data_IF_100992061662
#
_entry.id   IF_100992061662
#
_cell.length_a   1.000
_cell.length_b   1.000
_cell.length_c   1.000
_cell.angle_alpha   90.00
_cell.angle_beta   90.00
_cell.angle_gamma   90.00
#
_symmetry.space_group_name_H-M   'P 1'
#
loop_
_entity.id
_entity.type
_entity.pdbx_description
1 polymer ?
#
# COMPACT_ATOMS: atom_id res chain seq x y z
N UNK A 1 44.16 -2.00 63.32
CA UNK A 1 43.32 -2.91 64.16
C UNK A 1 41.71 -2.46 63.74
N UNK A 2 41.50 -3.17 62.76
CA UNK A 2 40.17 -3.60 62.33
C UNK A 2 39.75 -3.10 60.91
N UNK A 3 39.29 -3.61 59.71
CA UNK A 3 39.09 -4.59 59.46
C UNK A 3 38.56 -4.62 57.97
N UNK A 4 39.59 -4.81 56.59
CA UNK A 4 39.22 -6.19 56.32
C UNK A 4 38.27 -6.75 55.94
N UNK A 5 37.47 -6.80 54.42
CA UNK A 5 36.14 -7.53 54.24
C UNK A 5 35.50 -6.35 54.24
N UNK A 6 34.90 -5.65 52.87
CA UNK A 6 33.72 -6.29 52.30
C UNK A 6 33.87 -5.29 50.75
N UNK A 7 34.42 -6.58 50.31
CA UNK A 7 34.75 -6.17 48.68
C UNK A 7 33.70 -7.12 48.45
N UNK A 8 32.15 -7.24 48.29
CA UNK A 8 31.78 -7.88 47.69
C UNK A 8 30.40 -7.47 47.38
N UNK A 9 30.27 -6.90 46.37
CA UNK A 9 29.32 -7.13 45.03
C UNK A 9 27.67 -6.83 45.50
N UNK A 10 27.68 -6.03 44.85
CA UNK A 10 26.30 -5.11 44.32
C UNK A 10 26.40 -4.11 43.01
N UNK A 11 27.13 -4.36 42.05
CA UNK A 11 26.87 -4.19 41.02
C UNK A 11 25.52 -4.59 39.89
N UNK A 12 24.60 -4.15 40.53
CA UNK A 12 23.28 -5.10 40.08
C UNK A 12 23.65 -4.19 38.82
N UNK A 13 24.22 -4.94 37.55
CA UNK A 13 24.29 -4.22 35.97
C UNK A 13 22.07 -4.12 35.69
N UNK A 14 21.86 -3.30 35.34
CA UNK A 14 21.05 -2.97 34.92
C UNK A 14 21.02 -3.78 33.38
N UNK A 15 20.94 -5.23 33.74
CA UNK A 15 20.54 -5.92 32.12
C UNK A 15 19.34 -5.36 31.56
N UNK A 16 19.08 -4.08 30.69
CA UNK A 16 18.04 -4.21 30.37
C UNK A 16 18.08 -5.55 29.12
N UNK A 17 16.99 -6.15 29.26
CA UNK A 17 17.00 -7.02 28.23
C UNK A 17 16.71 -6.40 26.90
N UNK A 18 17.92 -6.12 26.10
CA UNK A 18 17.70 -5.85 25.04
C UNK A 18 17.05 -6.41 24.18
N UNK A 19 15.25 -6.31 24.03
CA UNK A 19 14.39 -6.48 23.01
C UNK A 19 15.22 -6.82 21.53
N UNK A 20 15.87 -7.67 21.47
CA UNK A 20 16.42 -8.32 19.85
C UNK A 20 14.96 -8.78 19.22
N UNK A 21 14.49 -7.61 19.03
CA UNK A 21 13.61 -7.81 17.51
C UNK A 21 14.49 -8.59 16.79
N UNK A 22 14.34 -9.67 16.46
CA UNK A 22 14.93 -10.37 15.13
C UNK A 22 14.48 -9.96 13.86
N UNK A 23 14.68 -9.17 13.60
CA UNK A 23 14.69 -8.14 12.35
C UNK A 23 15.24 -9.11 11.28
N UNK A 24 14.27 -10.19 10.76
CA UNK A 24 14.24 -10.62 9.59
C UNK A 24 13.95 -10.08 8.08
N UNK A 25 14.01 -8.47 8.57
CA UNK A 25 14.26 -7.66 7.19
C UNK A 25 12.67 -7.34 6.66
N UNK A 26 12.76 -7.09 5.57
CA UNK A 26 11.52 -6.90 4.51
C UNK A 26 11.50 -7.56 3.86
N UNK A 27 9.97 -7.53 3.50
CA UNK A 27 9.42 -9.32 2.03
C UNK A 27 8.77 -8.44 1.56
N UNK A 28 8.34 -8.93 0.36
CA UNK A 28 7.63 -8.22 -0.78
C UNK A 28 6.60 -9.95 -0.92
N UNK A 29 4.95 -9.98 -0.48
CA UNK A 29 4.36 -10.99 -0.67
C UNK A 29 3.72 -11.61 -2.18
N UNK A 30 3.43 -12.38 -2.12
CA UNK A 30 3.15 -13.04 -3.35
C UNK A 30 1.76 -11.97 -4.24
N UNK A 31 1.24 -11.26 -3.43
CA UNK A 31 0.58 -10.60 -3.97
C UNK A 31 0.71 -9.04 -4.42
N UNK A 32 2.40 -9.20 -4.64
CA UNK A 32 3.63 -8.07 -4.56
C UNK A 32 3.14 -6.41 -3.73
N UNK A 33 2.72 -7.17 -2.50
CA UNK A 33 2.91 -6.39 -1.57
C UNK A 33 3.82 -6.45 -0.25
N UNK A 34 4.37 -4.97 0.12
CA UNK A 34 5.46 -4.62 0.89
C UNK A 34 5.00 -5.19 2.39
N UNK A 35 6.33 -5.84 2.99
CA UNK A 35 5.67 -6.23 4.56
C UNK A 35 6.87 -6.21 5.16
N UNK A 36 7.24 -6.95 6.61
CA UNK A 36 7.76 -7.25 7.33
C UNK A 36 7.70 -8.69 7.49
N UNK A 37 9.05 -9.54 7.60
CA UNK A 37 8.92 -10.73 8.22
C UNK A 37 9.10 -10.68 9.66
N UNK A 38 8.60 -11.20 9.76
CA UNK A 38 7.56 -11.65 11.82
C UNK A 38 7.03 -12.63 11.78
N UNK A 39 6.28 -12.63 13.30
CA UNK A 39 5.93 -14.45 13.42
C UNK A 39 4.77 -14.11 12.77
N UNK A 40 3.79 -14.77 12.37
CA UNK A 40 2.53 -15.48 12.44
C UNK A 40 1.43 -14.83 13.27
N UNK A 41 2.07 -15.44 14.24
CA UNK A 41 1.57 -14.87 15.89
C UNK A 41 1.86 -13.39 16.16
N UNK A 42 3.02 -12.66 15.99
CA UNK A 42 2.91 -11.06 16.51
C UNK A 42 1.72 -10.52 14.87
N UNK A 43 1.93 -10.97 13.44
CA UNK A 43 1.69 -10.55 12.83
C UNK A 43 -0.14 -10.20 12.77
N UNK A 44 -0.77 -11.71 13.49
CA UNK A 44 -1.74 -11.65 13.70
C UNK A 44 -2.47 -10.26 15.16
N UNK A 45 -1.32 -10.28 15.79
CA UNK A 45 -1.52 -9.07 16.63
C UNK A 45 -1.77 -7.59 16.46
N UNK A 46 -0.71 -7.37 15.59
CA UNK A 46 -0.53 -6.36 14.82
C UNK A 46 -1.63 -5.91 13.53
N UNK A 47 -2.71 -6.94 13.37
CA UNK A 47 -3.83 -6.63 12.26
C UNK A 47 -3.29 -6.76 10.95
N UNK A 48 -2.20 -7.34 10.39
CA UNK A 48 -1.51 -7.62 9.49
C UNK A 48 -1.90 -9.23 9.41
N UNK A 49 -1.52 -9.91 8.01
CA UNK A 49 -1.72 -11.04 7.34
C UNK A 49 -0.44 -11.73 6.59
N UNK A 50 -0.59 -12.65 7.35
CA UNK A 50 1.27 -13.48 7.19
C UNK A 50 0.59 -14.22 5.75
N UNK A 51 1.47 -14.25 4.90
CA UNK A 51 2.04 -14.86 3.50
C UNK A 51 2.64 -16.27 3.85
N UNK A 52 1.82 -17.43 3.25
CA UNK A 52 2.49 -18.52 3.53
C UNK A 52 3.74 -18.93 2.56
N UNK A 53 4.04 -18.18 1.36
CA UNK A 53 5.10 -18.44 0.19
C UNK A 53 6.58 -18.72 1.06
N UNK A 54 6.78 -19.05 2.36
CA UNK A 54 8.71 -18.92 2.74
C UNK A 54 9.33 -18.05 2.55
N UNK A 55 9.29 -16.39 2.13
CA UNK A 55 9.42 -15.42 1.90
C UNK A 55 10.51 -14.84 2.76
N UNK A 56 10.46 -15.22 3.82
CA UNK A 56 11.55 -15.25 4.87
C UNK A 56 12.15 -15.98 5.48
N UNK A 57 13.50 -15.19 5.99
CA UNK A 57 14.29 -16.46 6.31
C UNK A 57 14.13 -16.54 7.50
N UNK A 58 13.95 -18.25 8.04
CA UNK A 58 13.39 -18.64 9.21
C UNK A 58 12.84 -19.93 9.12
N UNK A 59 12.24 -19.81 10.18
CA UNK A 59 11.15 -21.30 10.30
C UNK A 59 9.94 -21.28 9.22
N UNK A 60 8.91 -22.11 9.61
CA UNK A 60 7.88 -21.54 9.19
C UNK A 60 6.30 -20.86 10.17
N UNK A 61 7.45 -20.62 11.26
CA UNK A 61 6.52 -19.60 11.65
C UNK A 61 6.72 -18.16 11.32
N UNK A 62 7.91 -18.03 10.91
CA UNK A 62 8.41 -16.07 10.20
C UNK A 62 7.74 -16.22 9.38
N UNK A 63 6.77 -15.29 8.62
CA UNK A 63 6.23 -15.71 7.54
C UNK A 63 6.05 -13.99 7.36
N UNK A 64 5.96 -13.54 5.62
CA UNK A 64 6.01 -11.68 5.32
C UNK A 64 4.25 -11.51 5.80
N UNK A 65 4.20 -10.59 6.89
CA UNK A 65 3.46 -9.90 7.24
C UNK A 65 3.08 -8.71 6.40
N UNK A 66 2.10 -8.70 5.99
CA UNK A 66 1.29 -7.70 4.92
C UNK A 66 0.17 -7.01 5.46
N UNK A 67 -0.34 -5.95 5.45
CA UNK A 67 -1.52 -5.05 6.28
C UNK A 67 -2.14 -5.04 4.82
N UNK A 68 -3.40 -4.27 5.68
CA UNK A 68 -4.78 -3.63 4.20
C UNK A 68 -4.32 -2.55 3.92
N UNK A 69 -5.06 -2.21 3.17
CA UNK A 69 -4.86 -0.86 2.54
C UNK A 69 -5.50 0.26 2.74
N UNK A 70 -4.87 1.62 3.30
CA UNK A 70 -5.49 2.46 3.87
C UNK A 70 -5.69 3.48 3.02
N UNK A 71 -6.31 4.73 3.57
CA UNK A 71 -6.67 5.80 2.87
C UNK A 71 -6.60 6.89 3.61
N UNK A 72 -5.25 8.19 3.51
CA UNK A 72 -4.67 9.08 4.07
C UNK A 72 -6.21 9.89 4.74
N UNK A 73 -5.30 11.10 5.65
CA UNK A 73 -6.53 11.88 6.21
C UNK A 73 -6.71 13.17 4.82
N UNK A 74 -5.87 12.89 3.53
CA UNK A 74 -6.56 13.67 2.08
C UNK A 74 -7.08 12.63 1.11
N UNK A 75 -7.58 11.36 1.99
CA UNK A 75 -8.70 10.87 0.49
C UNK A 75 -7.55 10.17 -0.21
N UNK A 76 -6.27 9.90 -0.15
CA UNK A 76 -5.36 9.34 -0.75
C UNK A 76 -5.30 7.65 -0.36
N UNK A 77 -6.22 7.09 -1.07
CA UNK A 77 -5.47 5.02 -1.15
C UNK A 77 -3.79 5.17 -0.98
N UNK A 78 -3.34 4.28 -0.46
CA UNK A 78 -2.64 3.96 -0.27
C UNK A 78 -2.38 2.24 0.40
N UNK A 79 -0.94 2.06 0.96
CA UNK A 79 -1.04 0.39 0.71
C UNK A 79 0.08 0.82 2.23
N UNK A 80 -0.87 -0.37 3.61
CA UNK A 80 -0.15 -0.24 4.65
C UNK A 80 1.64 -0.95 4.13
N UNK A 81 2.68 -0.18 4.44
CA UNK A 81 3.87 -1.13 4.87
C UNK A 81 4.64 -0.35 5.78
N UNK A 82 5.95 -0.90 5.50
CA UNK A 82 6.92 -0.32 6.12
C UNK A 82 7.87 0.68 5.90
N UNK A 83 7.84 1.97 6.79
CA UNK A 83 8.23 3.31 6.46
C UNK A 83 9.17 3.14 5.45
N UNK A 84 10.28 2.30 5.76
CA UNK A 84 11.51 2.23 5.15
C UNK A 84 11.49 1.42 3.91
N UNK A 85 10.17 1.02 3.49
CA UNK A 85 9.89 0.38 1.90
C UNK A 85 9.03 1.03 1.29
N UNK A 86 8.44 2.15 1.59
CA UNK A 86 7.92 3.31 1.28
C UNK A 86 8.60 4.22 0.37
N UNK A 87 7.98 4.02 -1.03
CA UNK A 87 8.64 4.81 -2.14
C UNK A 87 8.10 6.16 -2.46
N UNK A 88 7.13 5.99 -1.57
CA UNK A 88 6.02 7.45 -1.46
C UNK A 88 6.34 8.12 -0.70
N UNK A 89 4.76 8.93 0.10
CA UNK A 89 4.39 9.88 1.02
C UNK A 89 4.17 8.89 1.95
N UNK A 90 4.96 8.65 3.41
CA UNK A 90 4.01 8.25 4.57
C UNK A 90 3.32 8.64 5.06
N UNK A 91 2.33 8.62 5.41
CA UNK A 91 1.29 9.05 6.46
C UNK A 91 1.26 8.50 7.79
N UNK A 92 2.00 9.60 8.97
CA UNK A 92 2.21 8.91 10.02
C UNK A 92 0.65 8.50 11.06
N UNK A 93 -0.58 9.10 10.50
CA UNK A 93 -1.96 8.97 10.77
C UNK A 93 -1.88 7.43 11.08
N UNK A 94 -2.82 7.06 12.10
CA UNK A 94 -2.54 5.96 12.77
C UNK A 94 -3.92 5.18 11.87
N UNK A 95 -3.68 4.79 10.54
CA UNK A 95 -4.60 4.59 9.66
C UNK A 95 -4.11 3.12 9.40
N UNK A 96 -3.11 2.81 9.84
CA UNK A 96 -2.64 1.19 9.26
C UNK A 96 -2.43 0.82 11.07
N UNK A 97 -2.98 -0.80 10.96
CA UNK A 97 -3.02 -1.73 12.34
C UNK A 97 -1.60 -1.97 12.39
N UNK A 98 -1.40 -2.16 13.55
CA UNK A 98 0.34 -2.28 13.62
C UNK A 98 1.15 -1.74 14.66
N UNK A 99 2.70 -1.79 14.45
CA UNK A 99 3.53 -0.95 15.41
C UNK A 99 3.47 0.38 14.22
N UNK A 100 4.05 1.57 15.28
CA UNK A 100 3.99 2.86 13.97
C UNK A 100 5.05 3.44 13.23
N UNK A 101 5.89 2.30 12.64
CA UNK A 101 6.58 2.07 11.13
C UNK A 101 5.70 1.75 10.09
N UNK A 102 4.77 1.05 10.49
CA UNK A 102 4.06 0.78 9.70
C UNK A 102 3.02 1.73 9.24
N UNK A 103 3.33 2.54 8.29
CA UNK A 103 2.38 3.89 7.98
C UNK A 103 1.97 3.53 6.43
N UNK A 104 0.85 4.50 6.29
CA UNK A 104 0.03 4.20 5.08
C UNK A 104 1.05 5.22 4.28
N UNK A 105 1.38 4.22 3.12
CA UNK A 105 2.20 4.58 2.23
C UNK A 105 1.56 4.66 0.90
N UNK A 106 1.16 5.90 0.74
CA UNK A 106 0.93 6.36 -0.66
C UNK A 106 1.77 6.47 -2.11
N UNK A 107 2.27 5.65 -2.58
CA UNK A 107 2.52 6.25 -3.75
C UNK A 107 2.54 7.20 -4.72
N UNK A 108 3.59 7.89 -5.09
CA UNK A 108 3.54 8.98 -5.86
C UNK A 108 3.41 8.44 -7.27
N UNK A 109 3.36 7.08 -7.54
CA UNK A 109 2.91 5.95 -8.59
C UNK A 109 2.65 5.02 -8.14
N UNK A 110 1.32 4.52 -8.13
CA UNK A 110 0.79 3.43 -8.39
C UNK A 110 -0.60 3.10 -7.11
N UNK A 111 -1.49 4.12 -7.17
CA UNK A 111 -2.78 3.75 -6.84
C UNK A 111 -3.23 4.86 -6.83
N UNK A 112 -4.46 5.06 -7.51
CA UNK A 112 -5.35 6.32 -7.96
C UNK A 112 -6.08 6.70 -6.71
N UNK A 113 -5.47 8.17 -5.83
CA UNK A 113 -5.91 9.02 -5.64
C UNK A 113 -5.00 10.07 -5.57
N UNK A 114 -4.67 10.69 -6.49
CA UNK A 114 -4.37 12.42 -7.00
C UNK A 114 -5.51 12.82 -6.13
N UNK A 115 -5.69 13.51 -5.71
CA UNK A 115 -7.19 14.21 -5.55
C UNK A 115 -7.82 14.37 -7.21
N UNK A 116 -9.13 15.25 -7.50
CA UNK A 116 -9.59 15.14 -8.56
C UNK A 116 -8.58 15.96 -9.79
N UNK A 117 -8.37 15.56 -11.21
CA UNK A 117 -7.54 16.36 -12.28
C UNK A 117 -8.00 17.62 -12.09
N UNK A 118 -7.54 18.40 -12.21
CA UNK A 118 -8.22 20.04 -12.92
C UNK A 118 -9.01 20.07 -14.20
N UNK A 119 -10.89 20.43 -13.61
CA UNK A 119 -11.97 20.55 -14.94
C UNK A 119 -12.23 18.91 -14.35
N UNK A 120 -11.90 17.68 -13.78
CA UNK A 120 -12.39 16.49 -14.24
C UNK A 120 -13.31 16.06 -12.42
N UNK A 121 -14.11 15.40 -12.71
CA UNK A 121 -14.44 14.26 -10.97
C UNK A 121 -13.52 13.19 -10.81
N UNK A 122 -14.26 12.98 -9.77
CA UNK A 122 -13.04 11.67 -9.13
C UNK A 122 -13.23 10.58 -10.00
N UNK A 123 -14.33 9.91 -10.82
CA UNK A 123 -14.22 8.85 -11.43
C UNK A 123 -13.37 9.08 -12.99
N UNK A 124 -13.66 10.23 -13.44
CA UNK A 124 -12.98 10.87 -14.57
C UNK A 124 -11.55 10.56 -14.52
N UNK A 125 -11.16 11.57 -13.25
CA UNK A 125 -9.45 11.26 -12.65
C UNK A 125 -8.88 9.86 -12.83
N UNK A 126 -9.62 9.08 -12.00
CA UNK A 126 -9.27 7.80 -12.31
C UNK A 126 -9.02 7.22 -13.42
N UNK A 127 -10.40 7.25 -13.80
CA UNK A 127 -9.69 6.88 -15.44
C UNK A 127 -8.92 7.41 -16.83
N UNK A 128 -8.67 8.81 -16.40
CA UNK A 128 -7.93 9.58 -17.15
C UNK A 128 -5.99 9.03 -16.38
N UNK A 129 -6.02 8.94 -15.49
CA UNK A 129 -5.01 7.53 -14.82
C UNK A 129 -4.81 6.86 -15.17
N UNK A 130 -5.43 6.10 -15.07
CA UNK A 130 -5.59 4.51 -16.11
C UNK A 130 -4.63 4.62 -17.86
N UNK A 131 -5.67 5.64 -18.11
CA UNK A 131 -4.89 5.65 -19.53
C UNK A 131 -3.89 6.42 -19.56
N UNK A 132 -3.15 7.35 -18.96
CA UNK A 132 -2.19 7.80 -18.51
C UNK A 132 -1.30 6.64 -18.42
N UNK A 133 -0.94 6.20 -17.51
CA UNK A 133 -0.52 4.42 -17.02
C UNK A 133 -0.25 4.13 -18.06
N UNK A 134 -1.74 3.44 -19.05
CA UNK A 134 -1.31 2.65 -20.13
C UNK A 134 -0.78 3.23 -20.80
N UNK A 135 -0.60 4.11 -21.62
CA UNK A 135 0.15 5.37 -22.18
C UNK A 135 1.59 4.84 -22.31
N UNK A 136 1.97 5.12 -20.56
CA UNK A 136 3.41 4.67 -20.48
C UNK A 136 4.17 3.71 -20.38
N UNK A 137 2.60 2.24 -20.36
CA UNK A 137 3.70 0.90 -20.08
C UNK A 137 3.30 0.45 -21.56
N UNK A 138 2.71 1.56 -22.85
CA UNK A 138 2.82 1.06 -24.38
C UNK A 138 4.41 2.21 -24.65
N UNK A 139 4.71 2.88 -23.89
CA UNK A 139 5.64 3.62 -24.20
C UNK A 139 5.67 4.62 -25.36
N UNK A 140 4.40 5.47 -25.02
CA UNK A 140 3.85 6.55 -26.13
C UNK A 140 4.38 8.10 -25.57
N UNK A 141 4.76 8.43 -26.62
CA UNK A 141 5.23 9.60 -26.66
C UNK A 141 4.27 10.58 -25.89
N UNK A 142 4.28 11.62 -25.20
CA UNK A 142 3.49 12.24 -24.61
C UNK A 142 2.53 13.07 -25.14
N UNK A 143 2.35 13.37 -26.37
CA UNK A 143 1.37 13.47 -27.77
C UNK A 143 0.48 12.55 -27.54
N UNK A 144 0.72 11.13 -27.89
CA UNK A 144 -0.23 10.00 -27.67
C UNK A 144 -0.58 10.17 -26.55
N UNK A 145 -0.44 10.11 -25.42
CA UNK A 145 -1.44 10.26 -24.26
C UNK A 145 -2.30 10.87 -24.16
N UNK A 146 -1.64 12.32 -24.63
CA UNK A 146 -2.85 14.01 -25.20
C UNK A 146 -3.74 13.67 -26.06
N UNK A 147 -3.61 12.32 -26.85
CA UNK A 147 -4.42 12.14 -27.81
C UNK A 147 -5.30 11.48 -27.06
N UNK A 148 -5.01 10.22 -26.86
CA UNK A 148 -6.25 10.08 -25.76
C UNK A 148 -6.58 9.88 -25.10
N UNK A 149 -6.36 10.94 -24.22
CA UNK A 149 -7.17 11.73 -23.17
C UNK A 149 -8.13 12.58 -23.55
N UNK A 150 -7.78 13.15 -24.84
CA UNK A 150 -8.55 14.45 -25.56
C UNK A 150 -10.23 13.07 -26.17
N UNK A 151 -9.31 11.92 -26.69
CA UNK A 151 -10.28 11.39 -27.43
C UNK A 151 -11.64 10.44 -26.06
N UNK A 152 -10.71 10.28 -25.32
CA UNK A 152 -11.76 9.43 -24.35
C UNK A 152 -12.53 10.83 -23.57
N UNK A 153 -12.15 12.16 -23.63
CA UNK A 153 -13.22 13.60 -23.27
C UNK A 153 -14.25 13.56 -23.94
N UNK A 154 -14.40 13.71 -25.27
CA UNK A 154 -14.84 13.71 -26.59
C UNK A 154 -16.04 12.46 -26.82
N UNK A 155 -15.77 11.12 -26.46
CA UNK A 155 -16.11 10.19 -26.88
C UNK A 155 -17.15 9.94 -26.18
N UNK A 156 -16.90 10.18 -24.50
CA UNK A 156 -17.01 9.72 -23.56
C UNK A 156 -17.68 10.60 -22.28
N UNK A 157 -17.15 11.27 -22.63
CA UNK A 157 -16.40 12.80 -21.26
C UNK A 157 -15.78 11.47 -19.97
N UNK A 158 -14.67 11.11 -20.68
CA UNK A 158 -13.91 9.83 -19.59
C UNK A 158 -14.96 8.83 -18.98
N UNK A 159 -16.16 8.37 -19.06
CA UNK A 159 -17.02 7.75 -18.85
C UNK A 159 -17.15 6.34 -19.73
N UNK A 160 -17.25 4.70 -18.79
CA UNK A 160 -17.97 3.77 -19.09
C UNK A 160 -18.82 3.21 -18.86
N UNK A 161 -20.13 3.20 -19.99
CA UNK A 161 -21.43 3.43 -20.25
C UNK A 161 -21.45 1.89 -20.89
N UNK A 162 -22.79 1.15 -19.78
CA UNK A 162 -23.42 0.10 -20.49
C UNK A 162 -24.26 0.49 -21.48
N UNK A 163 -24.30 -0.83 -22.09
CA UNK A 163 -24.95 -0.62 -23.46
C UNK A 163 -26.60 -1.10 -22.98
N UNK A 164 -27.53 -0.35 -22.72
CA UNK A 164 -29.05 -0.48 -22.77
C UNK A 164 -29.45 -1.38 -24.13
N UNK A 165 -29.40 -2.23 -25.42
CA UNK A 165 -29.49 -2.33 -26.26
C UNK A 165 -28.82 -3.76 -25.95
N UNK A 166 -27.68 -4.11 -25.27
CA UNK A 166 -26.73 -5.10 -25.26
C UNK A 166 -27.16 -5.32 -23.63
N UNK A 167 -28.18 -6.63 -23.58
CA UNK A 167 -28.03 -6.91 -21.80
C UNK A 167 -26.89 -7.43 -21.59
N UNK A 168 -25.81 -7.93 -22.04
CA UNK A 168 -24.59 -8.82 -21.36
C UNK A 168 -23.72 -7.66 -21.24
N UNK A 169 -23.61 -6.06 -21.95
CA UNK A 169 -23.14 -4.92 -21.04
C UNK A 169 -22.67 -4.74 -20.00
N UNK A 170 -24.09 -5.11 -19.02
CA UNK A 170 -23.84 -4.51 -17.61
C UNK A 170 -23.43 -5.91 -16.89
N UNK A 171 -22.83 -6.91 -17.55
CA UNK A 171 -22.09 -7.71 -16.70
C UNK A 171 -20.18 -7.62 -16.17
N UNK A 172 -20.04 -6.16 -17.00
CA UNK A 172 -18.91 -5.77 -16.88
C UNK A 172 -18.92 -3.86 -15.88
N UNK A 173 -17.63 -3.52 -14.72
CA UNK A 173 -18.23 -2.02 -14.29
C UNK A 173 -18.36 -1.70 -15.45
N UNK A 174 -19.18 -0.82 -15.18
CA UNK A 174 -19.98 0.99 -15.28
C UNK A 174 -19.83 1.98 -14.74
N UNK A 175 -19.83 3.11 -15.22
CA UNK A 175 -20.45 4.27 -14.67
C UNK A 175 -22.29 4.40 -14.51
N UNK A 176 -22.66 4.40 -15.49
CA UNK A 176 -24.11 4.60 -16.05
C UNK A 176 -24.49 4.04 -17.16
N UNK A 177 -25.65 3.68 -17.65
CA UNK A 177 -26.00 3.14 -18.99
C UNK A 177 -26.08 4.26 -19.84
N UNK A 178 -26.01 4.16 -21.02
CA UNK A 178 -25.93 4.93 -22.39
C UNK A 178 -27.42 4.56 -23.23
N UNK A 179 -27.79 5.74 -23.07
CA UNK A 179 -29.09 6.20 -23.66
C UNK A 179 -28.55 5.96 -25.13
N UNK A 180 -28.51 5.25 -26.19
CA UNK A 180 -28.28 5.35 -27.83
C UNK A 180 -29.43 6.18 -28.32
N UNK A 181 -29.45 7.28 -28.72
CA UNK A 181 -30.04 8.16 -29.39
C UNK A 181 -30.87 6.74 -30.59
#
# INVERSE_FOLDING_TARGET
>A
MKSLRMFLLIVFAIVLPSTVFAQYGYCTATNSRRGECISTSQCKINGGSSDPANLCPGDNSIQCCTYRTCTNSKGVGGTCQPTATCSGSSDPANLCPGPNHIQCCTSNGGSSSGGNLPGLDATQSRYARIIAKTARDYGLPIRGCEVAIVTAIVESNIRVYANSKVPESYKYPHDAVGKSL
#
